data_IF_017606879184
#
_entry.id   IF_017606879184
#
_cell.length_a   1.000
_cell.length_b   1.000
_cell.length_c   1.000
_cell.angle_alpha   90.00
_cell.angle_beta   90.00
_cell.angle_gamma   90.00
#
_symmetry.space_group_name_H-M   'P 1'
#
loop_
_entity.id
_entity.type
_entity.pdbx_description
1 polymer ?
#
# COMPACT_ATOMS: atom_id res chain seq x y z
N UNK A 1 15.55 -2.89 -29.92
CA UNK A 1 14.21 -3.94 -30.77
C UNK A 1 13.22 -2.51 -30.87
N UNK A 2 12.79 -1.56 -31.75
CA UNK A 2 11.55 -0.65 -31.95
C UNK A 2 10.96 -1.72 -32.28
N UNK A 3 9.31 -2.14 -31.95
CA UNK A 3 8.38 -3.01 -32.03
C UNK A 3 7.60 -1.84 -33.16
N UNK A 4 7.63 -1.60 -34.48
CA UNK A 4 6.45 -0.91 -35.12
C UNK A 4 5.09 -1.46 -34.44
N UNK A 5 4.78 -0.44 -34.64
CA UNK A 5 3.18 -0.39 -34.36
C UNK A 5 2.33 -1.37 -35.30
N UNK A 6 2.26 -2.55 -35.22
CA UNK A 6 1.64 -3.69 -36.28
C UNK A 6 -0.14 -3.16 -36.46
N UNK A 7 -0.82 -3.07 -37.58
CA UNK A 7 -2.09 -2.58 -37.54
C UNK A 7 -3.04 -3.88 -36.91
N UNK A 8 -2.16 -5.02 -37.21
CA UNK A 8 -3.11 -6.07 -36.79
C UNK A 8 -2.74 -6.50 -35.36
N UNK A 9 -1.70 -5.81 -34.60
CA UNK A 9 -1.15 -6.10 -33.14
C UNK A 9 -2.49 -4.99 -32.53
N UNK A 10 -3.15 -3.97 -32.67
CA UNK A 10 -3.76 -2.69 -32.60
C UNK A 10 -5.51 -3.20 -32.71
N UNK A 11 -5.36 -4.14 -33.83
CA UNK A 11 -7.30 -4.64 -33.95
C UNK A 11 -7.24 -5.62 -32.88
N UNK A 12 -6.14 -6.69 -32.65
CA UNK A 12 -5.86 -7.64 -31.15
C UNK A 12 -6.40 -6.85 -29.78
N UNK A 13 -5.63 -5.51 -30.07
CA UNK A 13 -5.87 -4.69 -28.39
C UNK A 13 -6.93 -3.62 -28.04
N UNK A 14 -7.53 -3.82 -29.58
CA UNK A 14 -8.67 -2.33 -29.51
C UNK A 14 -10.12 -2.78 -28.50
N UNK A 15 -10.32 -4.31 -28.48
CA UNK A 15 -11.50 -4.37 -27.77
C UNK A 15 -11.16 -4.34 -26.57
N UNK A 16 -9.82 -4.43 -26.12
CA UNK A 16 -9.80 -3.95 -24.38
C UNK A 16 -9.36 -2.35 -24.53
N UNK A 17 -8.92 -1.92 -25.14
CA UNK A 17 -8.62 -0.55 -25.03
C UNK A 17 -9.83 0.16 -24.97
N UNK A 18 -10.65 -0.39 -25.60
CA UNK A 18 -12.36 0.20 -26.07
C UNK A 18 -12.82 0.29 -24.99
N UNK A 19 -12.88 -0.98 -23.94
CA UNK A 19 -13.28 -1.59 -22.58
C UNK A 19 -12.49 -0.63 -21.96
N UNK A 20 -11.68 -0.14 -21.40
CA UNK A 20 -10.87 0.60 -20.52
C UNK A 20 -11.19 1.79 -20.69
N UNK A 21 -11.43 2.38 -21.82
CA UNK A 21 -11.53 3.77 -22.37
C UNK A 21 -13.12 4.36 -21.86
N UNK A 22 -14.24 3.15 -22.14
CA UNK A 22 -15.55 3.17 -21.31
C UNK A 22 -15.50 3.05 -20.21
N UNK A 23 -15.18 2.00 -19.71
CA UNK A 23 -16.03 2.16 -18.76
C UNK A 23 -14.64 2.43 -17.27
N UNK A 24 -13.16 2.63 -17.15
CA UNK A 24 -12.42 3.50 -16.51
C UNK A 24 -12.36 5.04 -16.76
N UNK A 25 -12.23 5.60 -18.12
CA UNK A 25 -11.95 6.68 -17.75
C UNK A 25 -13.51 7.38 -18.33
N UNK A 26 -14.89 6.62 -18.75
CA UNK A 26 -16.16 7.50 -18.76
C UNK A 26 -16.28 7.89 -17.25
N UNK A 27 -15.96 6.74 -16.81
CA UNK A 27 -16.59 7.65 -15.17
C UNK A 27 -15.45 8.62 -14.45
N UNK A 28 -14.47 8.73 -15.01
CA UNK A 28 -13.35 9.59 -14.32
C UNK A 28 -13.58 10.71 -15.35
N UNK A 29 -14.22 11.04 -16.13
CA UNK A 29 -14.50 12.25 -16.89
C UNK A 29 -16.01 12.86 -16.49
N UNK A 30 -17.16 12.07 -16.54
CA UNK A 30 -18.23 12.29 -15.66
C UNK A 30 -17.54 12.74 -14.31
N UNK A 31 -16.63 12.43 -13.26
CA UNK A 31 -16.77 12.67 -12.08
C UNK A 31 -16.22 13.92 -12.02
N UNK A 32 -15.22 14.43 -13.12
CA UNK A 32 -14.64 15.81 -14.02
C UNK A 32 -15.90 16.70 -13.76
N UNK A 33 -16.87 15.98 -14.51
CA UNK A 33 -17.93 16.72 -14.95
C UNK A 33 -18.81 17.41 -13.84
N UNK A 34 -18.99 15.83 -13.03
CA UNK A 34 -20.07 16.72 -11.77
C UNK A 34 -19.41 17.66 -10.78
N UNK A 35 -17.46 17.53 -10.63
CA UNK A 35 -17.31 18.74 -9.94
C UNK A 35 -17.73 20.18 -10.44
N UNK A 36 -17.93 20.73 -11.60
CA UNK A 36 -18.57 22.10 -11.89
C UNK A 36 -19.96 22.07 -11.18
N UNK A 37 -20.51 21.02 -11.51
CA UNK A 37 -21.57 20.78 -10.88
C UNK A 37 -22.25 21.66 -9.49
N UNK A 38 -22.98 22.85 -9.32
CA UNK A 38 -23.64 22.97 -8.50
C UNK A 38 -24.79 22.44 -7.40
N UNK A 39 -24.42 22.65 -5.54
CA UNK A 39 -25.58 22.20 -4.76
C UNK A 39 -26.68 23.36 -4.92
N UNK A 40 -28.07 23.57 -5.07
CA UNK A 40 -28.77 24.41 -5.09
C UNK A 40 -29.82 23.86 -4.16
N UNK A 41 -30.51 24.04 -3.11
CA UNK A 41 -31.49 23.30 -2.59
C UNK A 41 -31.56 21.83 -2.35
N UNK A 42 -30.12 21.37 -1.98
CA UNK A 42 -30.14 20.00 -1.72
C UNK A 42 -30.25 18.86 -2.95
N UNK A 43 -30.23 19.85 -4.06
CA UNK A 43 -30.25 19.01 -5.40
C UNK A 43 -28.86 19.34 -6.36
N UNK A 44 -28.63 18.68 -6.66
CA UNK A 44 -27.40 18.20 -7.66
C UNK A 44 -27.93 19.13 -8.90
N UNK A 45 -27.59 19.97 -9.54
CA UNK A 45 -27.84 20.78 -10.70
C UNK A 45 -27.08 20.81 -11.68
N UNK A 46 -26.95 20.20 -12.80
CA UNK A 46 -25.62 21.01 -14.03
C UNK A 46 -25.63 22.41 -14.18
N UNK A 47 -23.96 22.71 -13.46
CA UNK A 47 -23.37 24.03 -13.65
C UNK A 47 -22.16 23.92 -14.26
N UNK A 48 -21.43 24.87 -14.55
CA UNK A 48 -20.21 25.23 -14.76
C UNK A 48 -19.75 25.99 -14.21
N UNK A 49 -19.56 25.48 -12.89
CA UNK A 49 -18.82 26.68 -11.72
C UNK A 49 -17.92 26.19 -11.37
N UNK A 50 -16.79 27.00 -10.90
CA UNK A 50 -15.76 26.74 -10.21
C UNK A 50 -15.38 27.33 -8.81
N UNK A 51 -16.45 27.44 -8.34
CA UNK A 51 -16.48 27.41 -6.75
C UNK A 51 -16.36 26.48 -5.43
N UNK A 52 -16.51 25.24 -6.28
CA UNK A 52 -15.89 23.93 -5.63
C UNK A 52 -14.63 24.19 -5.76
N UNK A 53 -14.04 24.28 -6.69
CA UNK A 53 -12.71 24.41 -7.19
C UNK A 53 -11.78 25.49 -5.95
N UNK A 54 -12.41 26.78 -6.02
CA UNK A 54 -12.09 27.81 -5.46
C UNK A 54 -12.11 27.32 -3.77
N UNK A 55 -13.40 26.50 -3.57
CA UNK A 55 -13.90 26.63 -2.11
C UNK A 55 -12.56 25.79 -1.56
N UNK A 56 -12.57 24.11 -2.26
CA UNK A 56 -11.43 22.97 -2.28
C UNK A 56 -9.99 24.10 -1.95
N UNK A 57 -9.40 24.76 -3.01
CA UNK A 57 -7.86 25.09 -2.91
C UNK A 57 -8.09 26.47 -1.19
N UNK A 58 -8.81 27.41 -1.26
CA UNK A 58 -8.88 28.26 -0.34
C UNK A 58 -9.00 27.78 0.70
N UNK A 59 -9.56 26.62 1.17
CA UNK A 59 -9.93 25.98 2.67
C UNK A 59 -8.64 25.69 3.00
N UNK A 60 -8.13 25.46 4.12
CA UNK A 60 -6.96 25.30 4.91
C UNK A 60 -7.39 23.98 5.58
N UNK A 61 -7.95 23.29 5.63
CA UNK A 61 -8.77 22.09 6.13
C UNK A 61 -8.69 21.13 5.39
N UNK A 62 -8.32 21.39 3.92
CA UNK A 62 -8.06 20.31 2.54
C UNK A 62 -6.55 20.15 2.67
N UNK A 63 -5.75 21.19 2.84
CA UNK A 63 -4.24 21.28 3.02
C UNK A 63 -3.99 20.33 3.56
N UNK A 64 -4.24 20.47 5.25
CA UNK A 64 -4.12 19.62 6.39
C UNK A 64 -4.69 18.10 5.85
N UNK A 65 -5.74 18.16 5.68
CA UNK A 65 -5.77 16.47 5.00
C UNK A 65 -5.26 16.21 4.45
N UNK A 66 -4.65 16.47 3.30
CA UNK A 66 -3.46 16.31 2.16
C UNK A 66 -2.36 16.40 2.71
N UNK A 67 -1.68 16.61 3.44
CA UNK A 67 -0.32 16.63 4.03
C UNK A 67 -0.37 15.30 5.07
N UNK A 68 -1.68 15.64 5.82
CA UNK A 68 -1.80 14.10 6.50
C UNK A 68 -2.04 13.22 6.00
N UNK A 69 -2.70 13.11 5.02
CA UNK A 69 -2.64 11.76 4.00
C UNK A 69 -0.98 11.37 3.61
N UNK A 70 -0.83 12.65 3.20
CA UNK A 70 0.90 12.16 2.44
C UNK A 70 1.74 11.81 3.56
N UNK A 71 2.06 12.78 4.74
CA UNK A 71 2.76 12.02 5.77
C UNK A 71 2.59 10.62 5.72
N UNK A 72 0.98 10.42 6.69
CA UNK A 72 1.02 8.97 7.10
C UNK A 72 1.12 7.99 6.07
N UNK A 73 0.71 7.88 4.93
CA UNK A 73 1.29 7.28 3.73
C UNK A 73 2.54 6.92 3.43
N UNK A 74 3.04 7.88 3.60
CA UNK A 74 4.86 7.98 3.05
C UNK A 74 5.28 7.40 4.29
N UNK A 75 5.49 7.49 5.78
CA UNK A 75 5.28 6.82 6.82
C UNK A 75 5.63 5.66 6.88
N UNK A 76 4.10 5.18 6.80
CA UNK A 76 3.50 3.55 6.23
C UNK A 76 4.48 3.26 5.27
N UNK A 77 4.56 3.70 4.33
CA UNK A 77 4.92 3.11 3.19
C UNK A 77 6.99 2.96 3.98
N UNK A 78 7.11 3.72 4.11
CA UNK A 78 9.23 3.69 4.83
C UNK A 78 9.01 2.63 5.89
N UNK A 79 7.88 2.90 6.51
CA UNK A 79 8.09 1.96 8.24
C UNK A 79 7.99 0.49 7.37
N UNK A 80 6.99 -0.13 6.45
CA UNK A 80 6.82 -1.26 6.16
C UNK A 80 7.78 -1.57 5.37
N UNK A 81 8.45 -1.00 4.33
CA UNK A 81 10.04 -1.61 3.39
C UNK A 81 10.96 -1.76 4.36
N UNK A 82 10.77 -0.89 5.20
CA UNK A 82 11.87 -1.56 6.04
C UNK A 82 11.97 -2.71 6.67
N UNK A 83 10.80 -3.07 7.33
CA UNK A 83 10.22 -3.69 7.98
C UNK A 83 10.22 -5.40 7.35
N UNK A 84 9.78 -4.76 5.93
CA UNK A 84 9.32 -6.14 4.78
C UNK A 84 10.88 -6.62 4.52
N UNK A 85 11.92 -6.06 4.84
CA UNK A 85 13.48 -5.91 3.89
C UNK A 85 13.93 -7.14 4.67
N UNK A 86 14.30 -6.80 6.05
CA UNK A 86 15.15 -8.55 6.55
C UNK A 86 13.98 -9.98 6.35
N UNK A 87 12.75 -9.18 6.61
CA UNK A 87 11.77 -10.72 6.04
C UNK A 87 12.08 -11.12 4.93
N UNK A 88 12.06 -10.62 3.77
CA UNK A 88 12.22 -10.85 2.22
C UNK A 88 13.83 -11.42 1.96
N UNK A 89 14.50 -10.80 2.57
CA UNK A 89 15.86 -10.98 2.15
C UNK A 89 16.40 -12.49 2.85
N UNK A 90 15.29 -12.85 4.04
CA UNK A 90 15.19 -14.34 4.96
C UNK A 90 14.81 -14.84 4.25
N UNK A 91 13.64 -15.05 3.19
CA UNK A 91 12.95 -15.64 2.38
C UNK A 91 13.59 -16.48 1.18
N UNK A 92 14.66 -14.85 0.49
CA UNK A 92 15.04 -15.04 -0.76
C UNK A 92 16.61 -15.91 -0.46
N UNK A 93 17.52 -15.32 0.44
CA UNK A 93 18.81 -16.32 0.74
C UNK A 93 19.24 -17.31 1.59
N UNK A 94 17.97 -17.24 2.68
CA UNK A 94 18.56 -18.07 3.90
C UNK A 94 17.19 -19.54 4.00
N UNK A 95 16.28 -19.67 3.17
CA UNK A 95 15.35 -20.62 3.57
C UNK A 95 15.37 -21.35 2.06
N UNK A 96 15.13 -22.56 2.18
CA UNK A 96 15.29 -23.70 1.28
C UNK A 96 13.83 -23.31 0.62
N UNK A 97 14.45 -23.86 -0.92
CA UNK A 97 12.75 -24.14 -1.87
C UNK A 97 11.56 -24.22 -1.39
N UNK A 98 11.26 -25.23 -0.45
CA UNK A 98 10.18 -25.60 0.33
C UNK A 98 9.77 -24.64 0.89
N UNK A 99 10.86 -24.11 2.14
CA UNK A 99 9.99 -22.89 3.04
C UNK A 99 10.04 -21.80 2.37
N UNK A 100 10.28 -21.80 1.37
CA UNK A 100 10.05 -20.21 0.36
C UNK A 100 8.44 -20.42 -0.04
N UNK A 101 8.32 -21.54 -0.38
CA UNK A 101 6.71 -21.29 -0.97
C UNK A 101 5.99 -21.76 0.14
N UNK A 102 6.23 -22.03 1.18
CA UNK A 102 5.46 -21.92 2.34
C UNK A 102 5.07 -20.58 2.92
N UNK A 103 6.29 -20.03 2.84
CA UNK A 103 6.31 -18.62 3.09
C UNK A 103 5.76 -17.58 2.32
N UNK A 104 5.62 -17.48 1.02
CA UNK A 104 4.83 -16.91 0.18
C UNK A 104 3.47 -17.45 0.08
N UNK A 105 3.04 -18.92 0.69
CA UNK A 105 1.53 -19.12 0.86
C UNK A 105 1.07 -18.27 1.99
N UNK A 106 1.55 -18.07 2.87
CA UNK A 106 1.49 -17.64 4.09
C UNK A 106 1.28 -16.73 3.90
N UNK A 107 2.17 -15.84 3.11
CA UNK A 107 1.69 -14.30 3.00
C UNK A 107 0.48 -14.15 1.99
N UNK A 108 0.34 -14.63 1.09
CA UNK A 108 -1.04 -14.54 0.21
C UNK A 108 -2.56 -15.21 0.97
N UNK A 109 -2.34 -15.81 2.07
CA UNK A 109 -3.52 -16.20 2.21
C UNK A 109 -4.45 -15.26 3.36
N UNK A 110 -4.34 -14.13 3.55
CA UNK A 110 -4.94 -12.77 4.43
C UNK A 110 -5.00 -12.27 3.20
N UNK A 111 -4.91 -12.26 2.02
CA UNK A 111 -5.70 -11.78 0.91
C UNK A 111 -7.44 -12.36 0.36
N UNK A 112 -7.26 -13.16 1.07
CA UNK A 112 -8.59 -14.24 0.71
C UNK A 112 -9.82 -13.96 1.69
N UNK A 113 -9.19 -12.83 2.66
CA UNK A 113 -9.86 -12.12 3.86
C UNK A 113 -10.48 -11.17 3.76
N UNK A 114 -11.34 -10.48 4.01
CA UNK A 114 -11.83 -9.59 4.25
C UNK A 114 -11.12 -8.57 4.80
N UNK A 115 -10.59 -7.13 4.47
CA UNK A 115 -9.75 -6.21 5.07
C UNK A 115 -10.58 -5.50 6.17
N UNK A 116 -11.72 -5.70 5.83
CA UNK A 116 -12.58 -4.79 6.55
C UNK A 116 -12.39 -5.73 7.95
N UNK A 117 -12.55 -6.71 8.02
CA UNK A 117 -12.80 -7.77 9.03
C UNK A 117 -11.57 -8.01 9.82
N UNK A 118 -10.23 -7.83 9.17
CA UNK A 118 -8.94 -7.85 9.87
C UNK A 118 -8.65 -6.18 10.32
N UNK A 119 -8.69 -5.48 10.15
CA UNK A 119 -8.82 -4.02 10.64
C UNK A 119 -9.85 -3.98 12.15
N UNK A 120 -11.09 -4.34 11.71
CA UNK A 120 -11.72 -4.53 12.81
C UNK A 120 -11.85 -5.09 14.12
N UNK A 121 -10.87 -6.92 13.53
CA UNK A 121 -9.96 -7.40 14.65
C UNK A 121 -9.48 -6.80 15.48
N UNK A 122 -8.18 -6.15 14.74
CA UNK A 122 -7.81 -5.09 15.41
C UNK A 122 -8.18 -4.18 16.64
N UNK A 123 -9.49 -4.20 16.78
CA UNK A 123 -9.96 -2.88 17.71
C UNK A 123 -10.49 -3.55 19.02
N UNK A 124 -10.40 -5.52 18.67
CA UNK A 124 -11.06 -5.84 19.91
C UNK A 124 -9.42 -5.85 20.79
N UNK A 125 -7.95 -5.76 19.85
CA UNK A 125 -6.75 -5.84 20.76
C UNK A 125 -6.54 -4.50 21.12
N UNK A 126 -6.85 -2.99 20.38
CA UNK A 126 -6.42 -1.80 20.63
C UNK A 126 -7.48 -1.20 21.85
N UNK A 127 -9.06 -1.55 21.64
CA UNK A 127 -9.95 -0.63 22.86
C UNK A 127 -9.00 -0.08 24.24
N UNK A 128 -9.67 0.44 25.00
CA UNK A 128 -9.13 0.85 25.88
C UNK A 128 -9.37 -0.25 27.35
N UNK A 129 -10.17 -1.30 26.82
CA UNK A 129 -10.80 -2.87 27.25
C UNK A 129 -9.72 -3.96 27.06
N UNK A 130 -9.09 -3.30 26.04
CA UNK A 130 -8.39 -4.69 24.92
C UNK A 130 -7.56 -5.65 25.85
N UNK A 131 -7.20 -6.60 24.92
CA UNK A 131 -6.22 -7.30 25.29
C UNK A 131 -4.59 -6.73 26.12
N UNK A 132 -4.66 -5.71 24.57
CA UNK A 132 -3.19 -4.95 25.20
C UNK A 132 -3.15 -3.94 26.62
N UNK A 133 -4.15 -3.56 26.49
CA UNK A 133 -4.75 -2.77 27.92
C UNK A 133 -4.65 -3.70 28.89
N UNK A 134 -5.20 -4.66 28.60
CA UNK A 134 -5.43 -5.78 30.02
C UNK A 134 -4.17 -6.18 30.49
N UNK A 135 -3.29 -6.82 29.23
CA UNK A 135 -1.77 -7.28 29.54
C UNK A 135 -1.04 -6.36 30.19
N UNK A 136 -0.98 -4.89 30.08
CA UNK A 136 -0.70 -3.61 30.80
C UNK A 136 -0.78 -4.00 32.11
N UNK A 137 -2.03 -4.08 32.39
CA UNK A 137 -3.00 -3.69 33.84
C UNK A 137 -2.46 -4.91 34.32
N UNK A 138 -1.90 -5.93 34.26
CA UNK A 138 -1.01 -7.02 35.10
C UNK A 138 0.33 -6.66 35.35
N UNK A 139 0.92 -5.89 35.04
CA UNK A 139 2.11 -5.36 35.36
C UNK A 139 1.65 -3.73 35.82
N UNK A 140 0.54 -3.50 35.98
CA UNK A 140 0.16 -2.17 36.84
C UNK A 140 1.04 -1.18 35.97
N UNK A 141 0.74 -0.92 34.79
CA UNK A 141 0.77 0.04 33.92
C UNK A 141 -0.38 -0.01 32.82
N UNK A 142 -0.68 1.40 32.56
CA UNK A 142 -1.78 1.67 31.59
C UNK A 142 -3.37 1.77 32.44
N UNK A 143 -4.51 1.85 31.75
CA UNK A 143 -4.69 1.47 30.61
C UNK A 143 -4.08 2.83 30.02
N UNK A 144 -3.94 2.73 28.31
CA UNK A 144 -3.40 3.81 27.47
C UNK A 144 -4.07 4.16 26.02
N UNK A 145 -4.48 5.44 25.86
CA UNK A 145 -5.45 5.18 24.75
C UNK A 145 -4.83 5.05 23.65
N UNK A 146 -4.82 3.71 22.74
CA UNK A 146 -4.27 3.19 21.42
C UNK A 146 -5.15 3.72 20.64
N UNK A 147 -6.68 3.33 20.51
CA UNK A 147 -7.29 3.13 19.94
C UNK A 147 -7.95 4.14 19.23
N UNK A 148 -7.61 5.14 17.80
CA UNK A 148 -7.96 5.83 17.37
C UNK A 148 -6.84 7.28 17.44
N UNK A 149 -5.71 6.55 17.66
CA UNK A 149 -4.51 7.33 17.63
C UNK A 149 -3.57 6.83 15.83
N UNK A 150 -2.96 7.89 15.73
CA UNK A 150 -1.74 7.27 14.67
C UNK A 150 -1.21 5.97 14.59
N UNK A 151 -0.87 5.70 15.85
CA UNK A 151 -0.04 4.40 16.14
C UNK A 151 -1.20 2.88 15.57
N UNK A 152 -2.54 3.38 15.81
CA UNK A 152 -3.81 1.99 15.29
C UNK A 152 -3.52 2.32 13.91
N UNK A 153 -3.56 3.66 13.62
CA UNK A 153 -3.96 3.08 12.24
C UNK A 153 -2.65 3.15 11.37
N UNK A 154 -1.35 3.13 11.70
CA UNK A 154 -0.82 2.38 11.49
C UNK A 154 -0.62 0.86 11.32
N UNK A 155 -0.98 0.54 12.32
CA UNK A 155 -1.45 -0.69 12.54
C UNK A 155 -2.14 -1.55 11.19
N UNK A 156 -3.25 -0.53 10.97
CA UNK A 156 -3.80 -1.01 10.21
C UNK A 156 -3.75 -0.99 8.65
N UNK A 157 -2.63 -0.63 8.34
CA UNK A 157 -1.97 -0.07 7.28
C UNK A 157 -1.30 -1.43 7.13
N UNK A 158 -0.37 -1.27 7.83
CA UNK A 158 0.62 -2.84 8.02
C UNK A 158 -0.16 -3.79 7.29
N UNK A 159 -0.96 -4.10 8.49
CA UNK A 159 -1.83 -5.67 7.89
C UNK A 159 -2.17 -5.74 6.47
N UNK A 160 -2.18 -4.72 5.83
CA UNK A 160 -2.73 -4.78 4.46
C UNK A 160 -0.89 -4.91 3.43
N UNK A 161 -0.42 -3.95 3.78
CA UNK A 161 0.76 -3.76 3.39
C UNK A 161 2.16 -4.32 3.29
N UNK A 162 2.03 -5.13 4.75
CA UNK A 162 2.92 -6.00 5.02
C UNK A 162 3.51 -7.00 3.93
N UNK A 163 2.40 -7.75 4.05
CA UNK A 163 2.10 -8.85 3.18
C UNK A 163 2.90 -8.69 1.76
N UNK A 164 2.61 -7.72 1.10
CA UNK A 164 2.63 -7.45 -0.36
C UNK A 164 3.94 -6.68 -0.82
N UNK A 165 4.09 -6.21 0.58
CA UNK A 165 5.74 -5.24 0.16
C UNK A 165 6.73 -6.62 0.25
N UNK A 166 6.94 -7.31 1.28
CA UNK A 166 7.40 -8.58 1.40
C UNK A 166 7.41 -9.26 -0.04
N UNK A 167 6.53 -9.41 -0.38
CA UNK A 167 6.35 -10.16 -1.67
C UNK A 167 7.30 -9.38 -3.24
N UNK A 168 6.31 -8.36 -3.05
CA UNK A 168 7.29 -7.39 -3.92
C UNK A 168 8.86 -7.33 -4.26
N UNK A 169 9.19 -7.24 -2.74
CA UNK A 169 10.85 -7.27 -2.44
C UNK A 169 11.47 -8.73 -2.75
N UNK A 170 10.77 -9.78 -2.15
CA UNK A 170 11.40 -10.82 -2.19
C UNK A 170 10.61 -11.40 -3.90
N UNK A 171 10.38 -11.16 -4.63
CA UNK A 171 10.46 -10.87 -6.68
C UNK A 171 12.05 -10.87 -6.97
N UNK A 172 12.25 -8.92 -6.66
CA UNK A 172 12.75 -8.46 -6.86
C UNK A 172 14.08 -8.89 -6.39
N UNK A 173 14.20 -9.39 -5.37
CA UNK A 173 15.86 -10.27 -4.51
C UNK A 173 15.77 -11.70 -5.06
N UNK A 174 14.86 -12.33 -5.25
CA UNK A 174 14.98 -13.67 -6.42
C UNK A 174 15.24 -13.29 -8.16
N UNK A 175 15.44 -12.29 -8.53
CA UNK A 175 16.25 -11.79 -9.94
C UNK A 175 17.76 -11.45 -9.50
N UNK A 176 18.31 -11.47 -8.57
CA UNK A 176 19.71 -11.40 -8.29
C UNK A 176 20.01 -12.39 -8.50
N UNK A 177 21.33 -12.26 -9.78
CA UNK A 177 22.13 -13.54 -9.53
C UNK A 177 23.07 -13.63 -8.72
N UNK A 178 23.60 -15.23 -8.63
CA UNK A 178 24.11 -15.65 -7.24
C UNK A 178 25.71 -15.02 -7.32
N UNK A 179 26.13 -15.07 -8.55
CA UNK A 179 27.17 -14.81 -9.17
C UNK A 179 27.63 -13.57 -8.56
N UNK A 180 27.30 -12.67 -9.28
CA UNK A 180 27.32 -11.37 -8.46
C UNK A 180 27.70 -11.06 -7.27
N UNK A 181 26.88 -11.81 -6.45
CA UNK A 181 27.10 -11.74 -4.62
C UNK A 181 28.39 -12.25 -4.43
N UNK A 182 28.63 -13.35 -5.67
CA UNK A 182 29.95 -14.46 -5.29
C UNK A 182 31.05 -13.43 -5.40
N UNK A 183 31.06 -12.61 -6.35
CA UNK A 183 32.52 -11.77 -6.96
C UNK A 183 32.35 -10.62 -6.46
N UNK A 184 31.50 -10.28 -5.65
CA UNK A 184 31.55 -9.04 -4.90
C UNK A 184 32.20 -9.46 -3.27
N UNK A 185 32.18 -10.54 -2.97
CA UNK A 185 32.86 -11.77 -1.70
C UNK A 185 33.91 -11.64 -2.29
N UNK A 186 34.48 -11.96 -3.43
CA UNK A 186 35.99 -12.46 -4.17
C UNK A 186 36.79 -10.93 -3.69
N UNK A 187 35.76 -9.48 -3.97
CA UNK A 187 35.99 -8.49 -3.94
C UNK A 187 36.32 -7.94 -2.62
N UNK A 188 36.56 -9.08 -1.97
CA UNK A 188 36.44 -8.44 0.08
C UNK A 188 35.09 -7.31 0.48
N UNK A 189 33.88 -7.49 -0.60
CA UNK A 189 33.31 -6.54 -0.32
C UNK A 189 32.36 -7.23 1.31
N UNK A 190 32.04 -6.85 2.22
CA UNK A 190 31.73 -6.94 3.64
C UNK A 190 30.13 -7.58 3.74
N UNK A 191 29.73 -8.58 4.04
CA UNK A 191 28.06 -8.78 4.15
C UNK A 191 27.19 -7.59 4.10
N UNK A 192 27.13 -6.61 4.52
CA UNK A 192 25.84 -5.56 4.77
C UNK A 192 26.62 -4.21 3.37
N UNK A 193 27.85 -4.11 2.92
CA UNK A 193 27.71 -3.78 2.16
C UNK A 193 27.62 -4.39 0.68
N UNK A 194 27.87 -5.99 0.47
CA UNK A 194 27.23 -6.43 -0.68
C UNK A 194 25.88 -6.26 -1.00
N UNK A 195 24.80 -6.22 0.26
CA UNK A 195 23.48 -5.62 0.19
C UNK A 195 23.15 -4.46 -0.33
N UNK A 196 24.03 -3.58 0.24
CA UNK A 196 23.67 -2.01 -0.14
C UNK A 196 24.33 -0.78 -0.66
N UNK A 197 25.77 -1.72 -1.45
CA UNK A 197 26.47 -0.72 -2.69
C UNK A 197 25.72 -1.97 -4.17
#
# INVERSE_FOLDING_TARGET
MRRSFSFYGLTFSLPLLIWQLVFFVGPLIFLIALSFWTVKNFRMEADFNTINWVTMFGRSVFWQSYGLTLALATAAAAITSVLAFPCSYAIAFKLSARQRQWAIFMMVIPFFTSYLVRVYSWQIFLSDNGIINGLFGTIGMGPYPLLNTVFATMIGYLTLTFPLVVLLQLFSLMFIDRTLIEAAHNLRCGRIRTVFA
#
